data_IF_517306433364
#
_entry.id   IF_517306433364
#
_cell.length_a   1.000
_cell.length_b   1.000
_cell.length_c   1.000
_cell.angle_alpha   90.00
_cell.angle_beta   90.00
_cell.angle_gamma   90.00
#
_symmetry.space_group_name_H-M   'P 1'
#
loop_
_entity.id
_entity.type
_entity.pdbx_description
1 polymer ?
#
# COMPACT_ATOMS: atom_id res chain seq x y z
N UNK A 1 7.02 -15.74 -13.74
CA UNK A 1 5.93 -15.51 -13.35
C UNK A 1 5.81 -14.10 -12.54
N UNK A 2 5.40 -12.86 -13.34
CA UNK A 2 5.26 -11.46 -12.43
C UNK A 2 3.92 -11.65 -11.69
N UNK A 3 4.25 -10.63 -10.19
CA UNK A 3 3.79 -10.54 -9.13
C UNK A 3 1.67 -10.20 -10.18
N UNK A 4 2.01 -9.59 -10.94
CA UNK A 4 0.65 -9.57 -11.72
C UNK A 4 -0.08 -10.09 -11.91
N UNK A 5 0.63 -11.56 -12.85
CA UNK A 5 0.40 -12.57 -13.24
C UNK A 5 0.20 -13.82 -12.12
N UNK A 6 0.84 -13.70 -11.19
CA UNK A 6 0.21 -14.57 -10.01
C UNK A 6 -0.64 -14.07 -9.69
N UNK A 7 -0.92 -12.96 -9.28
CA UNK A 7 -2.59 -11.99 -8.63
C UNK A 7 -3.52 -12.57 -9.11
N UNK A 8 -3.36 -12.33 -11.24
CA UNK A 8 -4.54 -12.54 -11.87
C UNK A 8 -5.14 -14.07 -11.63
N UNK A 9 -3.76 -15.00 -11.52
CA UNK A 9 -4.38 -15.89 -11.78
C UNK A 9 -4.60 -16.27 -9.99
N UNK A 10 -4.67 -16.29 -8.68
CA UNK A 10 -4.98 -15.95 -7.94
C UNK A 10 -6.70 -15.65 -7.82
N UNK A 11 -6.66 -14.40 -8.74
CA UNK A 11 -7.95 -13.71 -8.58
C UNK A 11 -9.21 -14.81 -9.28
N UNK A 12 -8.63 -15.62 -10.04
CA UNK A 12 -9.64 -16.41 -10.81
C UNK A 12 -9.72 -17.98 -10.16
N UNK A 13 -9.03 -17.85 -8.98
CA UNK A 13 -9.22 -19.16 -8.42
C UNK A 13 -10.54 -19.39 -8.51
N UNK A 14 -11.52 -20.53 -8.68
CA UNK A 14 -12.71 -21.34 -8.65
C UNK A 14 -12.68 -21.29 -6.70
N UNK A 15 -13.65 -20.24 -5.95
CA UNK A 15 -13.98 -20.63 -4.49
C UNK A 15 -14.95 -21.56 -4.50
N UNK A 16 -14.75 -22.47 -5.16
CA UNK A 16 -16.42 -23.78 -5.11
C UNK A 16 -16.90 -23.41 -3.88
N UNK A 17 -18.20 -24.36 -3.79
CA UNK A 17 -19.03 -24.30 -1.97
C UNK A 17 -18.70 -24.56 -1.13
N UNK A 18 -18.53 -23.78 -0.62
CA UNK A 18 -17.91 -24.13 0.82
C UNK A 18 -16.87 -23.09 1.12
N UNK A 19 -15.99 -22.36 0.34
CA UNK A 19 -14.87 -21.97 0.75
C UNK A 19 -15.07 -20.84 1.49
N UNK A 20 -16.33 -19.57 0.72
CA UNK A 20 -16.24 -18.39 2.11
C UNK A 20 -16.38 -19.09 3.70
N UNK A 21 -16.71 -19.85 3.59
CA UNK A 21 -16.95 -20.76 5.46
C UNK A 21 -15.96 -21.11 5.68
N UNK A 22 -14.79 -21.37 4.92
CA UNK A 22 -13.15 -22.31 5.49
C UNK A 22 -12.34 -20.60 5.42
N UNK A 23 -12.57 -19.72 4.49
CA UNK A 23 -11.68 -18.50 4.52
C UNK A 23 -12.33 -18.06 5.75
N UNK A 24 -13.79 -17.56 6.12
CA UNK A 24 -14.02 -17.19 7.49
C UNK A 24 -13.16 -17.63 8.57
N UNK A 25 -12.59 -19.08 8.59
CA UNK A 25 -12.35 -19.79 9.70
C UNK A 25 -10.98 -19.76 9.19
N UNK A 26 -10.18 -19.67 8.53
CA UNK A 26 -8.41 -19.20 8.21
C UNK A 26 -8.80 -17.45 8.69
N UNK A 27 -9.51 -16.74 8.42
CA UNK A 27 -9.09 -15.59 9.26
C UNK A 27 -9.33 -15.67 10.59
N UNK A 28 -10.41 -15.85 11.16
CA UNK A 28 -10.16 -16.11 12.53
C UNK A 28 -9.81 -16.64 13.55
N UNK A 29 -8.41 -17.95 12.63
CA UNK A 29 -7.14 -18.19 12.72
C UNK A 29 -6.50 -16.78 12.48
N UNK A 30 -6.56 -16.55 11.49
CA UNK A 30 -5.11 -15.01 11.41
C UNK A 30 -5.77 -14.37 12.37
N UNK A 31 -6.33 -13.60 12.76
CA UNK A 31 -6.73 -12.59 14.23
C UNK A 31 -6.54 -13.33 15.34
N UNK A 32 -6.61 -14.91 15.80
CA UNK A 32 -6.20 -15.18 16.78
C UNK A 32 -4.95 -15.25 16.93
N UNK A 33 -3.74 -15.72 15.69
CA UNK A 33 -2.86 -15.57 15.33
C UNK A 33 -1.72 -14.27 16.16
N UNK A 34 -2.79 -12.98 15.33
CA UNK A 34 -2.05 -11.98 15.35
C UNK A 34 -2.09 -11.24 16.63
N UNK A 35 -2.94 -11.59 17.18
CA UNK A 35 -3.41 -11.43 18.77
C UNK A 35 -2.56 -11.74 20.18
N UNK A 36 -2.06 -13.31 19.50
CA UNK A 36 -1.57 -14.03 20.36
C UNK A 36 0.07 -13.22 19.74
N UNK A 37 0.26 -12.42 19.30
CA UNK A 37 1.82 -11.44 19.28
C UNK A 37 1.68 -10.12 19.47
N UNK A 38 0.72 -9.70 20.02
CA UNK A 38 0.16 -8.45 20.31
C UNK A 38 -0.01 -7.23 19.02
N UNK A 39 -0.48 -7.70 17.97
CA UNK A 39 -1.07 -7.54 16.92
C UNK A 39 -2.29 -6.66 17.27
N UNK A 40 -2.93 -5.62 17.33
CA UNK A 40 -4.26 -5.11 17.23
C UNK A 40 -4.67 -4.56 16.52
N UNK A 41 -4.41 -4.38 15.16
CA UNK A 41 -5.17 -3.82 14.26
C UNK A 41 -4.07 -3.78 13.25
N UNK A 42 -4.68 -3.63 12.21
CA UNK A 42 -4.19 -3.84 10.64
C UNK A 42 -4.62 -2.68 9.62
N UNK A 43 -3.45 -2.09 8.47
CA UNK A 43 -4.04 -1.69 7.47
C UNK A 43 -4.22 -2.71 6.65
N UNK A 44 -5.62 -2.63 5.90
CA UNK A 44 -5.46 -4.05 4.41
C UNK A 44 -5.84 -2.82 3.00
N UNK A 45 -4.45 -3.61 2.80
CA UNK A 45 -3.92 -3.38 1.07
C UNK A 45 -4.37 -4.01 0.16
N UNK A 46 -5.01 -5.20 0.14
CA UNK A 46 -5.71 -6.00 -0.71
C UNK A 46 -5.97 -5.06 -1.95
N UNK A 47 -5.83 -5.83 -3.04
CA UNK A 47 -6.41 -4.80 -4.29
C UNK A 47 -8.01 -5.60 -4.85
N UNK A 48 -8.51 -5.20 -3.81
CA UNK A 48 -10.33 -5.45 -3.84
C UNK A 48 -10.41 -4.47 -3.10
N UNK A 49 -12.48 -4.81 -3.24
CA UNK A 49 -13.51 -4.06 -2.77
C UNK A 49 -13.32 -3.53 -1.13
N UNK A 50 -12.45 -3.36 -0.30
CA UNK A 50 -11.37 -3.62 1.09
C UNK A 50 -13.18 -3.02 1.36
N UNK A 51 -13.45 -1.55 1.78
CA UNK A 51 -14.73 -1.07 2.35
C UNK A 51 -15.82 -2.42 2.23
N UNK A 52 -16.55 -2.90 1.22
CA UNK A 52 -18.09 -3.91 1.50
C UNK A 52 -17.73 -5.42 1.85
N UNK A 53 -15.89 -5.51 1.79
CA UNK A 53 -15.61 -6.88 2.06
C UNK A 53 -15.49 -6.70 3.59
N UNK A 54 -14.75 -6.11 4.34
CA UNK A 54 -14.73 -5.77 5.58
C UNK A 54 -15.76 -5.65 6.69
N UNK A 55 -16.94 -4.35 5.48
CA UNK A 55 -18.71 -4.12 6.30
C UNK A 55 -19.40 -5.86 5.99
N UNK A 56 -18.78 -6.79 5.36
CA UNK A 56 -19.32 -8.50 5.08
C UNK A 56 -18.76 -9.29 6.59
N UNK A 57 -17.46 -8.91 6.88
CA UNK A 57 -16.58 -9.61 7.48
C UNK A 57 -17.45 -9.08 9.06
N UNK A 58 -16.90 -7.95 9.22
CA UNK A 58 -17.68 -7.25 10.60
C UNK A 58 -19.42 -8.18 10.76
N UNK A 59 -20.01 -7.87 9.84
CA UNK A 59 -21.61 -8.46 9.94
C UNK A 59 -21.94 -10.19 10.31
N UNK A 60 -20.07 -10.90 9.73
CA UNK A 60 -20.24 -12.44 10.61
C UNK A 60 -19.19 -12.26 11.94
N UNK A 61 -19.20 -11.33 12.17
CA UNK A 61 -18.53 -11.51 13.81
C UNK A 61 -17.19 -11.91 13.57
N UNK A 62 -16.27 -10.84 12.50
CA UNK A 62 -15.08 -11.01 12.27
C UNK A 62 -14.20 -9.43 12.82
N UNK A 63 -14.34 -9.22 14.36
CA UNK A 63 -14.03 -8.31 14.99
C UNK A 63 -12.96 -8.50 16.55
N UNK A 64 -12.06 -9.00 15.73
CA UNK A 64 -11.01 -9.73 16.69
C UNK A 64 -9.82 -8.43 16.52
N UNK A 65 -9.37 -7.54 15.10
CA UNK A 65 -8.93 -6.35 15.01
C UNK A 65 -9.47 -5.41 14.64
N UNK A 66 -8.81 -4.36 15.19
CA UNK A 66 -8.66 -2.78 14.00
C UNK A 66 -8.55 -2.96 12.66
N UNK A 67 -9.44 -2.07 11.75
CA UNK A 67 -9.08 -2.45 10.49
C UNK A 67 -9.40 -0.92 9.96
N UNK A 68 -8.20 -0.71 9.19
CA UNK A 68 -8.17 0.57 8.29
C UNK A 68 -8.10 -0.29 6.70
N UNK A 69 -9.54 -0.16 6.38
CA UNK A 69 -9.46 -0.79 4.61
C UNK A 69 -8.95 0.48 3.72
N UNK A 70 -7.98 -0.32 3.26
CA UNK A 70 -7.44 0.94 2.28
C UNK A 70 -8.26 0.76 1.02
N UNK A 71 -8.20 2.20 0.20
CA UNK A 71 -8.66 2.03 -1.25
C UNK A 71 -7.98 2.26 -2.42
N UNK A 72 -7.89 1.80 -3.33
CA UNK A 72 -7.24 2.05 -4.96
C UNK A 72 -7.45 2.87 -5.63
N UNK A 73 -6.74 3.27 -6.34
CA UNK A 73 -7.07 4.92 -7.13
C UNK A 73 -8.52 4.40 -8.27
N UNK A 74 -8.32 2.93 -8.57
CA UNK A 74 -9.94 2.78 -9.41
C UNK A 74 -10.78 2.65 -8.93
N UNK A 75 -11.03 2.19 -7.15
CA UNK A 75 -12.08 2.71 -6.50
C UNK A 75 -12.20 3.86 -6.01
N UNK A 76 -11.50 4.80 -6.34
CA UNK A 76 -11.25 6.16 -5.76
C UNK A 76 -12.29 7.09 -5.83
N UNK A 77 -12.82 7.05 -6.77
CA UNK A 77 -14.64 7.84 -7.62
C UNK A 77 -15.28 7.37 -6.99
N UNK A 78 -15.30 5.87 -6.86
CA UNK A 78 -16.86 5.37 -6.25
C UNK A 78 -17.09 5.62 -4.55
N UNK A 79 -15.66 5.38 -4.30
CA UNK A 79 -15.96 5.57 -3.01
C UNK A 79 -16.48 7.06 -2.39
N UNK A 80 -15.45 8.38 -3.12
CA UNK A 80 -15.85 9.40 -3.50
C UNK A 80 -17.78 9.36 -3.82
N UNK A 81 -18.27 9.16 -4.51
CA UNK A 81 -19.53 8.98 -4.97
C UNK A 81 -20.31 8.69 -3.89
N UNK A 82 -20.19 6.99 -2.84
CA UNK A 82 -20.66 6.61 -2.13
C UNK A 82 -20.63 7.74 -0.87
N UNK A 83 -19.92 8.87 -1.07
CA UNK A 83 -19.87 9.53 0.32
C UNK A 83 -18.91 9.21 1.74
N UNK A 84 -17.95 8.45 0.93
CA UNK A 84 -16.84 7.61 1.88
C UNK A 84 -15.84 9.29 2.11
N UNK A 85 -14.91 9.09 3.19
CA UNK A 85 -13.77 9.81 3.70
C UNK A 85 -12.79 8.57 4.39
N UNK A 86 -11.85 9.24 4.41
CA UNK A 86 -10.45 8.50 5.81
C UNK A 86 -11.46 8.73 7.11
N UNK A 87 -11.09 7.31 7.84
CA UNK A 87 -11.56 7.92 9.25
C UNK A 87 -13.05 7.34 9.21
N UNK A 88 -13.78 7.36 8.45
CA UNK A 88 -15.27 6.68 8.21
C UNK A 88 -15.61 5.34 9.18
N UNK A 89 -16.42 5.18 9.86
CA UNK A 89 -16.54 3.96 10.46
C UNK A 89 -17.13 3.01 9.78
N UNK A 90 -16.89 1.92 9.38
CA UNK A 90 -17.56 0.81 8.78
C UNK A 90 -18.83 0.48 9.38
N UNK A 91 -19.58 -0.17 8.44
CA UNK A 91 -21.23 -0.33 9.49
C UNK A 91 -20.55 -1.99 10.10
N UNK A 92 -21.42 -1.62 10.93
CA UNK A 92 -21.52 -3.06 12.11
C UNK A 92 -20.12 -3.29 12.74
N UNK A 93 -18.94 -2.39 12.30
CA UNK A 93 -18.15 -2.82 13.21
C UNK A 93 -17.11 -2.25 14.73
N UNK A 94 -18.68 -1.76 15.21
CA UNK A 94 -18.11 -1.39 16.45
C UNK A 94 -17.52 -0.49 16.75
N UNK A 95 -16.87 0.35 15.88
CA UNK A 95 -15.58 1.08 15.98
C UNK A 95 -14.23 0.61 16.24
N UNK A 96 -14.20 -0.78 15.86
CA UNK A 96 -13.35 -1.28 14.56
C UNK A 96 -12.95 -1.29 13.46
N UNK A 97 -13.96 -0.97 12.97
CA UNK A 97 -13.33 -0.97 11.23
C UNK A 97 -13.41 0.72 10.98
N UNK A 98 -12.92 0.93 9.75
CA UNK A 98 -12.77 2.33 9.02
C UNK A 98 -12.20 2.16 7.93
N UNK A 99 -12.64 3.75 7.14
CA UNK A 99 -12.09 3.76 5.90
C UNK A 99 -10.72 4.04 5.96
N UNK A 100 -9.92 3.63 5.18
CA UNK A 100 -8.84 3.94 5.03
C UNK A 100 -7.97 4.58 4.16
N UNK A 101 -6.85 4.99 3.75
CA UNK A 101 -6.35 5.77 3.06
C UNK A 101 -6.30 5.20 1.73
N UNK A 102 -6.22 6.04 0.95
CA UNK A 102 -5.76 6.03 -0.80
C UNK A 102 -4.57 5.37 -1.05
N UNK A 103 -4.75 3.95 -1.41
CA UNK A 103 -3.53 3.10 -1.58
C UNK A 103 -2.48 3.01 -2.79
N UNK A 104 -1.70 3.58 -3.16
CA UNK A 104 -0.91 3.87 -4.80
C UNK A 104 0.24 3.21 -4.74
N UNK A 105 0.99 2.77 -5.76
CA UNK A 105 1.67 1.65 -5.98
C UNK A 105 2.69 1.91 -6.63
N UNK A 106 3.79 3.22 -6.62
CA UNK A 106 4.35 3.97 -7.66
C UNK A 106 5.26 3.68 -8.11
N UNK A 107 6.19 2.36 -7.50
CA UNK A 107 6.97 1.78 -8.47
C UNK A 107 7.18 0.21 -7.66
N UNK A 108 7.70 -0.23 -8.23
CA UNK A 108 8.12 -2.02 -8.28
C UNK A 108 9.11 -1.87 -6.91
N UNK A 109 9.57 -3.53 -6.62
CA UNK A 109 10.74 -3.93 -5.67
C UNK A 109 11.96 -4.11 -5.89
N UNK A 110 12.68 -3.90 -5.25
CA UNK A 110 14.52 -4.40 -5.50
C UNK A 110 14.30 -5.64 -5.84
N UNK A 111 13.89 -6.91 -5.12
CA UNK A 111 14.38 -8.23 -5.73
C UNK A 111 13.42 -8.41 -7.37
N UNK A 112 12.61 -7.61 -7.74
CA UNK A 112 12.18 -8.03 -9.52
C UNK A 112 12.81 -6.86 -10.03
N UNK A 113 13.70 -5.90 -9.30
CA UNK A 113 14.57 -5.19 -10.23
C UNK A 113 13.47 -3.97 -11.18
N UNK A 114 12.60 -3.84 -10.34
CA UNK A 114 11.49 -2.89 -11.09
C UNK A 114 11.31 -1.38 -9.55
N UNK A 115 11.99 -1.49 -8.79
CA UNK A 115 11.86 0.04 -7.80
C UNK A 115 12.64 1.00 -8.76
N UNK A 116 11.59 2.23 -8.89
CA UNK A 116 12.31 2.91 -9.46
C UNK A 116 13.51 4.25 -9.03
N UNK A 117 14.83 3.85 -9.29
CA UNK A 117 16.12 4.31 -9.03
C UNK A 117 16.50 5.05 -9.83
N UNK A 118 17.67 6.18 -9.32
CA UNK A 118 18.21 7.25 -10.26
C UNK A 118 19.54 6.86 -10.36
N UNK A 119 19.93 5.96 -10.43
CA UNK A 119 20.94 5.35 -11.08
C UNK A 119 20.41 3.85 -11.33
N UNK A 120 21.02 2.74 -12.95
CA UNK A 120 20.82 1.92 -13.18
C UNK A 120 21.26 0.54 -12.30
N UNK A 121 20.48 -0.07 -12.20
CA UNK A 121 20.69 -1.20 -12.19
C UNK A 121 22.02 -1.93 -12.85
N UNK A 122 23.01 -2.26 -12.07
CA UNK A 122 24.48 -2.60 -12.63
C UNK A 122 24.55 -4.14 -13.20
N UNK A 123 25.25 -4.17 -14.62
CA UNK A 123 25.13 -5.57 -15.23
C UNK A 123 23.70 -5.93 -15.39
N UNK A 124 22.88 -5.17 -15.74
CA UNK A 124 21.49 -5.90 -16.14
C UNK A 124 21.73 -5.39 -17.71
N UNK A 125 21.08 -5.98 -18.58
CA UNK A 125 20.93 -5.98 -20.46
C UNK A 125 19.33 -5.96 -20.51
N UNK A 126 18.88 -5.45 -21.33
CA UNK A 126 19.26 -3.74 -21.50
C UNK A 126 19.08 -2.96 -20.33
N UNK A 127 19.64 -1.90 -20.44
CA UNK A 127 19.69 -1.29 -18.96
C UNK A 127 18.48 -0.48 -18.15
N UNK A 128 18.48 -0.76 -16.95
CA UNK A 128 16.98 -0.20 -16.33
C UNK A 128 17.37 0.55 -15.07
N UNK A 129 16.27 1.47 -14.97
CA UNK A 129 16.40 2.35 -13.57
C UNK A 129 15.21 1.45 -13.00
N UNK A 130 14.38 0.71 -12.90
CA UNK A 130 13.35 -0.03 -12.64
C UNK A 130 12.25 1.22 -13.10
N UNK A 131 10.68 0.95 -12.93
CA UNK A 131 9.59 1.16 -13.51
C UNK A 131 9.01 1.76 -12.83
N UNK A 132 8.10 3.44 -12.73
CA UNK A 132 7.11 3.70 -12.43
C UNK A 132 6.11 3.17 -12.93
N UNK A 133 4.45 2.78 -11.77
CA UNK A 133 3.18 2.27 -12.32
C UNK A 133 2.39 3.58 -12.70
N UNK A 134 2.47 4.79 -12.43
CA UNK A 134 2.00 6.00 -13.13
C UNK A 134 2.88 6.79 -12.93
N UNK A 135 2.99 7.58 -14.22
CA UNK A 135 3.66 9.13 -14.65
C UNK A 135 3.24 9.97 -13.36
N UNK A 136 4.33 10.39 -13.18
CA UNK A 136 4.04 11.86 -12.18
C UNK A 136 2.90 12.53 -11.52
N UNK A 137 2.65 13.01 -12.97
CA UNK A 137 1.42 13.81 -13.42
C UNK A 137 0.09 13.03 -12.85
N UNK A 138 -0.06 11.15 -13.09
CA UNK A 138 -0.88 10.52 -12.53
C UNK A 138 -1.11 10.36 -11.19
N UNK A 139 0.10 10.63 -10.40
CA UNK A 139 0.17 10.21 -8.88
C UNK A 139 -0.07 11.69 -7.96
N UNK A 140 0.11 12.65 -9.17
CA UNK A 140 -0.31 13.95 -8.71
C UNK A 140 -2.11 14.26 -8.98
N UNK A 141 -1.99 13.96 -9.56
CA UNK A 141 -3.71 13.92 -10.15
C UNK A 141 -4.80 12.82 -9.33
N UNK A 142 -4.18 12.08 -8.77
CA UNK A 142 -5.15 11.13 -7.97
C UNK A 142 -4.79 11.51 -6.41
N UNK A 143 -3.37 12.23 -6.29
CA UNK A 143 -3.53 12.45 -4.80
C UNK A 143 -4.33 13.81 -4.58
N UNK A 144 -4.24 14.71 -5.75
CA UNK A 144 -5.30 15.61 -5.75
C UNK A 144 -6.85 15.73 -5.35
N UNK A 145 -7.33 14.64 -5.99
CA UNK A 145 -8.58 14.02 -6.50
C UNK A 145 -9.01 13.45 -4.57
N UNK A 146 -8.27 12.70 -3.90
CA UNK A 146 -8.29 12.51 -3.10
C UNK A 146 -8.28 13.63 -1.76
N UNK A 147 -7.31 14.60 -1.73
CA UNK A 147 -7.08 15.48 -0.77
C UNK A 147 -8.59 16.43 -1.22
N UNK A 148 -8.92 16.48 -1.79
CA UNK A 148 -9.69 17.34 -2.16
C UNK A 148 -11.42 16.69 -1.99
N UNK A 149 -11.47 15.38 -1.64
CA UNK A 149 -12.34 14.69 -0.89
C UNK A 149 -12.54 14.01 0.18
N UNK A 150 -11.32 14.61 0.89
CA UNK A 150 -11.24 14.06 2.54
C UNK A 150 -10.71 12.65 2.69
N UNK A 151 -9.50 12.14 1.27
CA UNK A 151 -8.58 10.79 1.92
C UNK A 151 -7.25 11.58 1.78
N UNK A 152 -6.79 10.37 3.00
CA UNK A 152 -5.36 10.30 2.72
C UNK A 152 -4.77 9.27 2.04
N UNK A 153 -3.44 9.49 1.80
CA UNK A 153 -2.85 8.49 0.91
C UNK A 153 -1.62 8.06 1.86
N UNK A 154 -1.79 6.30 1.25
CA UNK A 154 -0.76 5.27 1.74
C UNK A 154 0.05 4.89 0.28
N UNK A 155 1.10 5.98 0.13
CA UNK A 155 1.89 5.89 -1.23
C UNK A 155 2.99 4.75 -1.10
N UNK A 156 3.22 3.69 -1.68
CA UNK A 156 4.22 2.45 -1.54
C UNK A 156 5.60 3.44 -2.85
N UNK A 157 6.57 3.40 -2.10
CA UNK A 157 7.48 4.00 -2.75
C UNK A 157 9.02 3.39 -2.52
N UNK A 158 9.23 2.68 -3.54
CA UNK A 158 11.01 1.67 -2.79
C UNK A 158 12.19 2.59 -3.05
N UNK A 159 12.20 2.59 -4.52
CA UNK A 159 12.79 3.57 -5.22
C UNK A 159 13.72 4.80 -4.75
N UNK A 160 14.51 5.47 -4.84
CA UNK A 160 14.88 6.51 -4.37
C UNK A 160 14.57 7.84 -5.53
N UNK A 161 14.51 7.62 -6.47
CA UNK A 161 13.76 8.48 -7.52
C UNK A 161 12.07 7.88 -7.48
N UNK A 162 11.34 7.26 -6.73
CA UNK A 162 10.74 6.86 -6.54
C UNK A 162 9.85 8.22 -5.64
N UNK A 163 10.46 7.31 -4.36
CA UNK A 163 10.74 8.35 -3.33
C UNK A 163 10.44 9.92 -3.73
N UNK A 164 11.63 11.03 -4.22
CA UNK A 164 11.84 12.14 -4.27
C UNK A 164 10.06 12.34 -5.52
N UNK A 165 9.73 11.59 -6.16
CA UNK A 165 8.85 11.94 -7.23
C UNK A 165 7.48 12.09 -6.31
N UNK A 166 7.23 11.04 -5.83
CA UNK A 166 5.94 11.29 -4.67
C UNK A 166 5.86 12.45 -3.65
N UNK A 167 7.16 12.28 -3.14
CA UNK A 167 7.72 13.57 -2.17
C UNK A 167 7.30 14.71 -2.74
N UNK A 168 7.35 15.22 -4.03
CA UNK A 168 7.14 16.04 -5.09
C UNK A 168 5.74 16.07 -5.43
N UNK A 169 4.91 14.99 -5.68
CA UNK A 169 3.44 15.60 -5.74
C UNK A 169 2.64 15.39 -4.38
N UNK A 170 3.10 14.80 -2.94
CA UNK A 170 2.53 15.32 -2.01
C UNK A 170 2.99 16.65 -1.90
N UNK A 171 4.00 17.57 -1.77
CA UNK A 171 4.36 18.88 -1.30
C UNK A 171 3.55 19.86 -2.06
N UNK A 172 3.21 19.42 -3.41
CA UNK A 172 2.24 20.58 -4.32
C UNK A 172 0.69 19.60 -4.08
N UNK A 173 0.47 18.85 -3.92
CA UNK A 173 -1.09 18.66 -3.14
C UNK A 173 -1.54 18.99 -1.81
N UNK A 174 -0.62 19.02 -1.14
CA UNK A 174 -0.62 19.24 0.38
C UNK A 174 -1.24 17.52 0.66
N UNK A 175 -1.52 16.63 -0.06
CA UNK A 175 -1.76 15.21 0.74
C UNK A 175 -0.83 15.24 2.19
N UNK A 176 -1.62 14.25 3.01
CA UNK A 176 -1.24 13.69 4.19
C UNK A 176 -1.43 12.18 4.32
N UNK A 177 -0.69 11.61 4.88
CA UNK A 177 -0.78 9.95 5.43
C UNK A 177 0.43 9.44 5.64
N UNK A 178 0.44 8.38 4.27
CA UNK A 178 2.13 7.77 4.61
C UNK A 178 2.88 7.56 3.62
N UNK A 179 4.06 7.45 3.36
CA UNK A 179 4.96 6.85 2.40
C UNK A 179 5.00 5.16 2.74
N UNK A 180 4.40 4.23 1.95
CA UNK A 180 4.49 2.53 2.64
C UNK A 180 6.13 2.45 2.07
N UNK A 181 6.91 1.63 2.86
CA UNK A 181 8.11 1.29 2.42
C UNK A 181 9.42 1.93 2.63
N UNK A 182 9.18 3.56 1.86
CA UNK A 182 10.47 4.43 2.04
C UNK A 182 11.81 4.11 2.05
N UNK A 183 11.77 3.00 1.38
CA UNK A 183 13.36 2.10 1.82
C UNK A 183 14.46 2.90 1.13
N UNK A 184 14.70 3.25 -0.35
CA UNK A 184 15.95 3.80 -0.41
C UNK A 184 15.85 5.60 -0.66
N UNK A 185 15.63 6.17 0.29
CA UNK A 185 15.66 7.62 0.70
C UNK A 185 16.81 8.37 0.48
N UNK A 186 17.06 9.31 -0.56
CA UNK A 186 17.94 10.59 -0.94
C UNK A 186 18.60 10.89 0.16
N UNK A 187 19.50 11.50 0.87
CA UNK A 187 19.78 12.02 2.30
C UNK A 187 18.74 13.25 2.35
N UNK A 188 18.55 14.34 0.96
CA UNK A 188 17.83 15.69 1.21
C UNK A 188 16.42 15.16 1.38
N UNK A 189 15.46 13.63 1.15
CA UNK A 189 14.41 13.45 1.01
C UNK A 189 14.20 12.86 2.49
N UNK A 190 14.95 12.37 3.32
CA UNK A 190 14.76 12.10 4.41
C UNK A 190 13.90 12.92 5.75
N UNK A 191 14.75 14.60 5.59
CA UNK A 191 13.64 15.84 6.63
C UNK A 191 12.51 15.91 5.94
N UNK A 192 12.49 15.86 4.59
CA UNK A 192 10.99 16.14 4.25
C UNK A 192 9.81 15.48 4.28
N UNK A 193 10.43 14.17 4.36
CA UNK A 193 8.75 13.31 5.88
C UNK A 193 8.49 14.09 6.66
N UNK A 194 9.18 14.60 7.55
CA UNK A 194 8.80 15.43 8.55
C UNK A 194 8.21 16.28 8.15
N UNK A 195 8.89 17.50 7.35
CA UNK A 195 8.20 19.02 6.88
C UNK A 195 6.71 18.17 6.39
N UNK A 196 6.77 17.90 5.72
CA UNK A 196 5.44 17.15 4.99
C UNK A 196 4.07 17.02 6.48
N UNK A 197 4.62 16.30 7.23
CA UNK A 197 3.69 15.68 7.87
C UNK A 197 3.39 14.25 7.41
N UNK A 198 4.70 13.29 6.80
CA UNK A 198 4.23 12.17 6.35
C UNK A 198 4.44 11.33 7.40
N UNK A 199 3.98 10.28 7.54
CA UNK A 199 4.65 8.62 8.12
C UNK A 199 5.27 8.17 7.38
N UNK A 200 6.28 7.00 7.33
CA UNK A 200 7.39 6.25 7.16
C UNK A 200 6.72 4.94 7.93
N UNK A 201 6.16 4.40 6.90
CA UNK A 201 5.57 3.04 7.36
C UNK A 201 6.83 2.09 7.01
N UNK A 202 7.67 1.83 7.29
CA UNK A 202 9.24 1.22 7.24
C UNK A 202 8.78 -0.36 7.86
N UNK A 203 9.09 -1.35 7.03
CA UNK A 203 9.28 -2.61 7.60
C UNK A 203 11.19 -2.86 7.20
N UNK A 204 11.71 -3.45 8.75
CA UNK A 204 12.89 -3.45 9.18
C UNK A 204 13.79 -4.88 8.65
N UNK A 205 12.50 -5.76 8.37
CA UNK A 205 12.91 -6.93 7.63
C UNK A 205 13.29 -6.01 6.19
N UNK A 206 13.13 -5.68 5.35
CA UNK A 206 13.74 -5.59 4.15
C UNK A 206 15.22 -5.15 3.96
N UNK A 207 15.99 -4.06 5.11
CA UNK A 207 16.98 -4.40 5.33
C UNK A 207 18.03 -5.10 5.40
N UNK A 208 17.59 -6.41 5.87
CA UNK A 208 17.82 -7.66 5.80
C UNK A 208 17.95 -8.70 4.83
N UNK A 209 16.76 -8.57 3.79
CA UNK A 209 16.50 -9.39 2.97
C UNK A 209 16.89 -8.25 1.18
N UNK A 210 16.88 -7.02 1.56
CA UNK A 210 17.67 -6.30 0.48
C UNK A 210 18.64 -5.87 0.49
N UNK A 211 19.90 -5.80 1.43
CA UNK A 211 21.06 -5.54 1.99
C UNK A 211 22.15 -6.18 0.82
N UNK A 212 21.76 -7.35 -0.03
CA UNK A 212 22.57 -8.08 -0.78
C UNK A 212 22.35 -7.55 -2.14
N UNK A 213 21.46 -7.52 -2.54
CA UNK A 213 20.52 -6.84 -3.77
C UNK A 213 20.70 -5.80 -4.10
N UNK A 214 20.94 -4.29 -2.70
CA UNK A 214 21.66 -2.62 -3.02
C UNK A 214 22.90 -3.41 -2.83
N UNK A 215 23.96 -4.21 -2.24
CA UNK A 215 25.30 -4.18 -2.43
C UNK A 215 26.05 -4.96 -3.73
N UNK A 216 25.01 -5.83 -4.41
CA UNK A 216 25.08 -6.52 -5.69
C UNK A 216 24.82 -5.26 -7.08
N UNK A 217 24.25 -4.19 -6.77
CA UNK A 217 23.48 -3.46 -8.09
C UNK A 217 24.43 -1.84 -7.39
N UNK A 218 24.79 -1.31 -6.52
CA UNK A 218 24.92 0.10 -6.01
C UNK A 218 26.39 -0.04 -5.20
N UNK A 219 26.62 -1.59 -4.61
CA UNK A 219 28.14 -1.32 -4.05
C UNK A 219 29.13 -1.36 -5.12
N UNK A 220 30.09 -0.51 -4.43
CA UNK A 220 31.47 -0.53 -5.02
C UNK A 220 32.29 -0.97 -4.17
#
# INVERSE_FOLDING_TARGET
VGELEWFDAYCKLDKGPGAANELMHLLRNAERDAASKGVVGVRDYEMAENIDTWISRFSQGLDGLRVEAGIYPERLRQAIDDGWHTGDELPGSHGLGHVGAMKMISDGSLNTRSAYCSMPYSGIRPETYGTLSYAPEQIESYMRLAVEHGFDIACHAIGDEANTIVLDCVERTHAHGSIEHAQMLKERDIPRLAQLGLAASIQPQHAMDDRDVITRFWGN
#
